data_IF_720521095291
#
_entry.id   IF_720521095291
#
_cell.length_a   1.000
_cell.length_b   1.000
_cell.length_c   1.000
_cell.angle_alpha   90.00
_cell.angle_beta   90.00
_cell.angle_gamma   90.00
#
_symmetry.space_group_name_H-M   'P 1'
#
loop_
_entity.id
_entity.type
_entity.pdbx_description
1 polymer ?
#
# COMPACT_ATOMS: atom_id res chain seq x y z
N UNK A 1 16.00 21.47 13.88
CA UNK A 1 15.77 20.35 14.64
C UNK A 1 14.58 19.32 14.23
N UNK A 2 14.40 18.18 13.42
CA UNK A 2 13.47 17.68 13.27
C UNK A 2 13.57 17.10 14.04
N UNK A 3 12.11 16.47 14.88
CA UNK A 3 12.03 15.75 15.86
C UNK A 3 11.62 14.33 15.25
N UNK A 4 12.39 13.66 15.94
CA UNK A 4 12.61 12.20 15.83
C UNK A 4 11.13 11.63 16.25
N UNK A 5 10.23 11.25 15.76
CA UNK A 5 8.81 10.44 15.80
C UNK A 5 9.09 9.55 16.19
N UNK A 6 9.31 9.18 17.62
CA UNK A 6 9.55 8.34 18.77
C UNK A 6 8.07 8.02 19.18
N UNK A 7 7.77 6.49 17.83
CA UNK A 7 6.81 6.11 18.39
C UNK A 7 6.48 5.38 19.77
N UNK A 8 5.77 6.05 20.53
CA UNK A 8 5.51 5.13 21.89
C UNK A 8 5.97 3.89 21.87
N UNK A 9 6.71 3.24 22.80
CA UNK A 9 7.10 1.37 22.53
C UNK A 9 5.75 1.37 22.64
N UNK A 10 4.98 -0.01 22.93
CA UNK A 10 3.95 -0.76 23.17
C UNK A 10 4.29 -1.03 24.59
N UNK A 11 2.88 -1.02 25.07
CA UNK A 11 2.75 -1.17 26.77
C UNK A 11 2.60 -2.35 27.02
N UNK A 12 2.98 -3.08 28.39
CA UNK A 12 2.54 -4.63 28.62
C UNK A 12 1.70 -5.50 28.18
N UNK A 13 0.36 -4.48 28.85
CA UNK A 13 -1.14 -4.32 28.65
C UNK A 13 -1.26 -5.05 27.20
N UNK A 14 -0.65 -3.98 26.28
CA UNK A 14 -0.80 -4.04 24.47
C UNK A 14 -0.78 -4.70 24.29
N UNK A 15 0.80 -5.46 25.00
CA UNK A 15 1.25 -6.97 24.53
C UNK A 15 1.00 -8.06 24.89
N UNK A 16 0.26 -8.14 25.71
CA UNK A 16 -0.05 -9.53 26.54
C UNK A 16 -1.51 -9.57 25.95
N UNK A 17 -2.24 -8.51 25.61
CA UNK A 17 -3.84 -8.50 24.54
C UNK A 17 -3.63 -9.56 23.75
N UNK A 18 -2.57 -9.59 23.05
CA UNK A 18 -2.55 -10.14 21.94
C UNK A 18 -1.49 -11.65 21.55
N UNK A 19 -1.08 -12.32 22.73
CA UNK A 19 -0.41 -13.35 23.46
C UNK A 19 -1.29 -14.41 23.70
N UNK A 20 -1.33 -15.69 23.27
CA UNK A 20 -1.82 -16.71 23.72
C UNK A 20 -1.04 -17.37 25.41
N UNK A 21 -0.06 -16.77 24.91
CA UNK A 21 0.52 -17.35 26.45
C UNK A 21 1.01 -16.09 27.29
N UNK A 22 1.28 -16.24 28.46
CA UNK A 22 2.06 -15.08 29.65
C UNK A 22 3.09 -14.52 28.92
N UNK A 23 2.97 -13.25 28.71
CA UNK A 23 4.33 -12.55 28.36
C UNK A 23 5.45 -12.48 29.07
N UNK A 24 6.50 -12.69 28.69
CA UNK A 24 7.73 -13.01 29.50
C UNK A 24 8.41 -11.90 29.00
N UNK A 25 8.97 -11.23 29.97
CA UNK A 25 10.09 -9.94 30.13
C UNK A 25 11.47 -10.51 28.92
N UNK A 26 12.25 -10.00 28.49
CA UNK A 26 13.18 -10.03 27.98
C UNK A 26 14.40 -9.58 28.77
N UNK A 27 14.35 -8.72 29.01
CA UNK A 27 15.36 -7.79 29.85
C UNK A 27 16.38 -8.12 29.76
N UNK A 28 17.29 -7.44 28.66
CA UNK A 28 18.57 -8.23 28.25
C UNK A 28 18.93 -7.39 26.81
N UNK A 29 20.19 -7.09 26.52
CA UNK A 29 20.56 -7.46 24.85
C UNK A 29 19.76 -7.88 23.98
N UNK A 30 19.84 -7.76 22.76
CA UNK A 30 19.14 -8.41 21.77
C UNK A 30 20.60 -8.83 21.01
N UNK A 31 21.01 -10.53 21.24
CA UNK A 31 22.11 -10.99 20.37
C UNK A 31 21.92 -10.35 18.92
N UNK A 32 22.59 -10.35 17.94
CA UNK A 32 23.23 -10.19 16.36
C UNK A 32 24.09 -10.61 16.19
N UNK A 33 23.87 -11.39 14.99
CA UNK A 33 24.90 -12.72 14.56
C UNK A 33 25.18 -11.85 13.30
N UNK A 34 26.45 -11.95 12.50
CA UNK A 34 26.76 -11.90 10.89
C UNK A 34 25.94 -12.93 10.31
N UNK A 35 25.21 -12.73 9.09
CA UNK A 35 24.91 -13.69 7.86
C UNK A 35 24.93 -14.74 8.21
N UNK A 36 24.54 -16.00 8.10
CA UNK A 36 24.86 -17.10 8.08
C UNK A 36 23.91 -17.78 6.96
N UNK A 37 24.86 -18.40 5.96
CA UNK A 37 24.26 -18.87 4.94
C UNK A 37 23.25 -19.87 5.38
N UNK A 38 23.60 -20.68 6.17
CA UNK A 38 22.74 -21.82 6.35
C UNK A 38 21.35 -21.80 6.74
N UNK A 39 20.80 -20.02 7.10
CA UNK A 39 19.61 -19.80 7.33
C UNK A 39 18.94 -19.76 6.13
N UNK A 40 19.06 -20.22 4.83
CA UNK A 40 18.20 -20.67 3.55
C UNK A 40 17.80 -22.00 3.81
N UNK A 41 18.97 -23.14 3.97
CA UNK A 41 19.02 -24.22 4.38
C UNK A 41 17.68 -24.18 5.25
N UNK A 42 17.64 -23.84 6.43
CA UNK A 42 16.59 -23.71 7.71
C UNK A 42 15.37 -23.36 7.38
N UNK A 43 15.27 -22.62 6.69
CA UNK A 43 13.98 -21.57 5.72
C UNK A 43 13.53 -23.22 4.92
N UNK A 44 13.82 -23.59 3.86
CA UNK A 44 13.88 -24.68 3.34
C UNK A 44 13.11 -25.92 3.72
N UNK A 45 13.69 -26.27 5.24
CA UNK A 45 13.35 -27.52 5.67
C UNK A 45 12.08 -26.89 6.21
N UNK A 46 11.74 -26.03 7.17
CA UNK A 46 10.37 -25.53 7.81
C UNK A 46 9.57 -25.52 6.61
N UNK A 47 9.57 -24.90 5.37
CA UNK A 47 8.76 -24.47 4.53
C UNK A 47 8.12 -25.64 4.00
N UNK A 48 9.18 -26.51 3.77
CA UNK A 48 8.83 -28.46 3.34
C UNK A 48 7.62 -28.50 4.54
N UNK A 49 8.04 -28.51 5.06
CA UNK A 49 7.32 -29.30 6.54
C UNK A 49 6.19 -28.86 6.22
N UNK A 50 5.71 -27.18 6.05
CA UNK A 50 4.51 -26.45 6.74
C UNK A 50 3.91 -26.87 5.21
N UNK A 51 4.64 -26.89 3.82
CA UNK A 51 3.82 -27.56 2.37
C UNK A 51 3.08 -28.90 2.91
N UNK A 52 4.05 -29.77 3.48
CA UNK A 52 3.35 -31.14 3.69
C UNK A 52 2.53 -31.52 4.27
N UNK A 53 2.23 -30.72 5.55
CA UNK A 53 1.04 -30.40 6.47
C UNK A 53 0.19 -30.09 5.93
N UNK A 54 -0.15 -28.57 5.37
CA UNK A 54 -0.90 -27.91 4.93
C UNK A 54 -1.40 -28.41 3.51
N UNK A 55 -0.81 -28.96 2.66
CA UNK A 55 -0.45 -29.05 1.17
C UNK A 55 -1.34 -28.02 0.34
N UNK A 56 -2.49 -28.20 -0.04
CA UNK A 56 -3.38 -26.48 -1.29
C UNK A 56 -3.63 -25.57 -0.65
N UNK A 57 -3.39 -25.58 0.86
CA UNK A 57 -3.98 -24.82 2.05
C UNK A 57 -2.64 -23.58 2.40
N UNK A 58 -1.56 -23.90 2.00
CA UNK A 58 -0.59 -23.07 2.09
C UNK A 58 -0.36 -22.42 0.98
N UNK A 59 -0.69 -21.19 0.29
CA UNK A 59 -1.17 -20.29 -1.11
C UNK A 59 0.48 -19.52 -0.96
N UNK A 60 1.10 -19.70 -0.17
CA UNK A 60 2.42 -19.35 -0.42
C UNK A 60 3.16 -19.31 0.87
N UNK A 61 4.83 -19.62 0.37
CA UNK A 61 5.26 -19.35 1.78
C UNK A 61 7.15 -18.70 1.08
N UNK A 62 6.96 -17.78 2.38
CA UNK A 62 8.27 -16.89 1.46
C UNK A 62 9.15 -16.77 2.58
N UNK A 63 10.76 -16.91 2.80
CA UNK A 63 11.71 -16.24 3.77
C UNK A 63 11.36 -14.82 3.94
N UNK A 64 11.51 -14.32 4.91
CA UNK A 64 11.13 -12.53 5.18
C UNK A 64 12.11 -12.26 5.87
N UNK A 65 11.93 -11.08 7.02
CA UNK A 65 12.82 -10.85 7.78
C UNK A 65 14.36 -10.71 7.20
N UNK A 66 15.23 -10.06 8.20
CA UNK A 66 16.63 -10.02 8.44
C UNK A 66 17.45 -11.46 7.40
N UNK A 67 16.87 -12.41 8.18
CA UNK A 67 17.78 -13.68 7.86
C UNK A 67 17.51 -14.33 6.34
N UNK A 68 16.93 -13.47 5.80
CA UNK A 68 16.47 -13.50 4.26
C UNK A 68 17.27 -12.92 3.10
N UNK A 69 18.03 -12.27 4.21
CA UNK A 69 18.92 -11.06 2.78
C UNK A 69 20.05 -11.36 3.59
N UNK A 70 20.77 -11.68 2.30
CA UNK A 70 22.23 -12.25 2.65
C UNK A 70 23.54 -10.75 2.42
N UNK A 71 24.56 -11.40 3.80
CA UNK A 71 24.95 -10.47 4.15
C UNK A 71 24.51 -9.02 5.07
N UNK A 72 23.31 -9.57 5.57
CA UNK A 72 22.65 -8.60 6.72
C UNK A 72 22.44 -9.29 8.23
N UNK A 73 23.22 -8.88 9.12
CA UNK A 73 23.32 -9.28 10.59
C UNK A 73 21.80 -9.40 11.42
N UNK A 74 21.68 -10.10 11.89
CA UNK A 74 20.10 -10.71 12.39
C UNK A 74 20.20 -11.27 13.51
N UNK A 75 18.64 -11.31 14.58
CA UNK A 75 18.66 -12.50 15.02
C UNK A 75 18.51 -13.99 14.70
N UNK A 76 19.22 -14.80 15.43
CA UNK A 76 19.45 -15.93 14.56
C UNK A 76 17.60 -16.91 14.62
N UNK A 77 17.16 -16.07 14.13
CA UNK A 77 15.60 -16.25 14.11
C UNK A 77 15.23 -16.60 12.89
N UNK A 78 14.57 -17.59 11.95
CA UNK A 78 13.93 -16.95 10.81
C UNK A 78 12.62 -16.69 10.93
N UNK A 79 12.07 -15.76 9.75
CA UNK A 79 11.45 -15.02 9.56
C UNK A 79 9.95 -15.44 8.91
N UNK A 80 9.03 -16.23 8.61
CA UNK A 80 8.73 -17.31 7.36
C UNK A 80 7.38 -16.28 7.30
N UNK A 81 6.87 -15.98 6.03
CA UNK A 81 5.65 -15.56 5.70
C UNK A 81 5.11 -17.02 5.10
N UNK A 82 3.10 -17.68 5.94
CA UNK A 82 2.50 -18.08 4.95
C UNK A 82 1.33 -17.56 4.89
N UNK A 83 0.84 -17.85 3.36
CA UNK A 83 -0.39 -17.17 3.00
C UNK A 83 -1.71 -18.51 2.86
N UNK A 84 -2.53 -18.29 3.59
CA UNK A 84 -3.96 -18.65 3.28
C UNK A 84 -4.89 -18.48 2.82
N UNK A 85 -5.98 -18.85 2.72
CA UNK A 85 -6.97 -18.01 2.37
C UNK A 85 -7.76 -17.03 3.12
N UNK A 86 -8.04 -17.59 4.23
CA UNK A 86 -8.40 -16.88 5.27
C UNK A 86 -8.11 -17.35 6.45
N UNK A 87 -6.80 -15.99 7.42
CA UNK A 87 -6.19 -16.20 8.20
C UNK A 87 -6.78 -16.55 10.01
N UNK A 88 -8.15 -15.87 9.32
CA UNK A 88 -9.07 -15.83 10.81
C UNK A 88 -9.30 -17.15 10.75
N UNK A 89 -10.03 -18.14 10.12
CA UNK A 89 -10.17 -19.36 10.00
C UNK A 89 -9.07 -20.76 10.44
N UNK A 90 -8.86 -20.55 11.87
CA UNK A 90 -8.15 -21.35 11.99
C UNK A 90 -8.11 -22.76 12.36
N UNK A 91 -9.13 -23.30 11.98
CA UNK A 91 -9.80 -24.23 11.90
C UNK A 91 -9.26 -24.70 11.01
N UNK A 92 -8.92 -24.71 9.52
CA UNK A 92 -8.80 -25.01 8.60
C UNK A 92 -7.57 -25.57 8.53
N UNK A 93 -6.24 -24.46 9.71
CA UNK A 93 -4.79 -24.84 9.14
C UNK A 93 -4.40 -24.67 10.77
N UNK A 94 -5.03 -24.04 11.77
CA UNK A 94 -3.80 -24.48 12.63
C UNK A 94 -4.06 -25.77 13.46
N UNK A 95 -5.37 -26.83 13.69
CA UNK A 95 -4.49 -28.16 13.98
C UNK A 95 -3.26 -29.21 13.35
N UNK A 96 -3.21 -28.40 12.12
CA UNK A 96 -2.44 -29.35 11.46
C UNK A 96 -1.24 -28.90 11.27
N UNK A 97 -0.75 -27.31 11.93
CA UNK A 97 0.60 -26.59 12.17
C UNK A 97 0.76 -27.37 13.78
N UNK A 98 -0.06 -27.59 14.73
CA UNK A 98 0.33 -27.66 16.09
C UNK A 98 0.25 -29.08 16.03
N UNK A 99 -0.20 -30.14 15.24
CA UNK A 99 0.16 -31.49 15.16
C UNK A 99 1.28 -31.81 14.47
N UNK A 100 2.25 -30.87 13.50
CA UNK A 100 3.58 -30.61 12.82
C UNK A 100 4.37 -30.07 14.33
N UNK A 101 3.95 -29.69 15.42
CA UNK A 101 5.05 -29.19 16.68
C UNK A 101 5.05 -27.78 16.61
N UNK A 102 4.33 -26.99 15.68
CA UNK A 102 4.56 -25.42 15.31
C UNK A 102 3.75 -24.78 16.87
N UNK A 103 3.54 -23.80 17.38
CA UNK A 103 3.06 -23.45 18.43
C UNK A 103 2.58 -21.75 18.19
N UNK A 104 0.94 -21.67 18.29
CA UNK A 104 0.35 -20.45 18.15
C UNK A 104 0.81 -19.51 19.52
N UNK A 105 1.83 -18.55 19.27
CA UNK A 105 1.85 -17.46 19.92
C UNK A 105 1.03 -16.49 20.23
N UNK A 106 0.46 -15.57 18.68
CA UNK A 106 0.06 -14.35 18.79
C UNK A 106 -1.24 -14.23 18.30
N UNK A 107 -2.11 -13.78 18.23
CA UNK A 107 -3.35 -13.49 17.63
C UNK A 107 -3.76 -11.55 17.74
N UNK A 108 -3.75 -11.66 16.30
CA UNK A 108 -3.84 -9.92 16.28
C UNK A 108 -5.07 -9.53 15.19
N UNK A 109 -6.39 -9.80 15.52
CA UNK A 109 -7.15 -9.03 15.01
C UNK A 109 -7.03 -7.77 13.95
N UNK A 110 -6.99 -6.97 14.84
CA UNK A 110 -6.91 -5.52 14.65
C UNK A 110 -5.98 -5.30 13.74
N UNK A 111 -4.64 -6.18 13.09
CA UNK A 111 -3.89 -6.26 12.48
C UNK A 111 -3.82 -7.23 11.44
N UNK A 112 -4.71 -7.32 10.45
CA UNK A 112 -5.28 -8.33 9.54
C UNK A 112 -5.38 -9.56 10.08
N UNK A 113 -5.78 -9.29 10.63
CA UNK A 113 -6.05 -11.07 11.36
C UNK A 113 -4.80 -12.04 11.59
N UNK A 114 -3.91 -11.19 11.54
CA UNK A 114 -2.34 -11.88 11.68
C UNK A 114 -2.31 -12.89 12.45
N UNK A 115 -1.98 -14.53 12.57
CA UNK A 115 -1.23 -14.77 13.36
C UNK A 115 0.68 -15.16 13.38
N UNK A 116 0.91 -15.59 14.36
CA UNK A 116 2.44 -15.75 14.83
C UNK A 116 2.22 -17.34 15.44
N UNK A 117 3.36 -18.06 14.51
CA UNK A 117 3.61 -19.24 14.73
C UNK A 117 5.00 -19.37 15.75
N UNK A 118 5.57 -20.18 16.55
CA UNK A 118 7.04 -20.36 16.79
C UNK A 118 7.00 -21.86 16.30
N UNK A 119 8.23 -22.16 15.72
CA UNK A 119 8.74 -23.51 15.23
C UNK A 119 8.90 -24.64 16.40
N UNK A 120 8.95 -25.84 15.67
CA UNK A 120 9.62 -26.97 17.15
C UNK A 120 10.68 -27.13 17.06
N UNK A 121 11.37 -27.05 16.22
CA UNK A 121 12.96 -27.29 16.10
C UNK A 121 14.03 -26.08 15.58
N UNK A 122 13.43 -25.91 14.36
CA UNK A 122 13.97 -24.78 14.32
C UNK A 122 13.57 -23.12 14.94
N UNK A 123 14.24 -22.41 15.45
CA UNK A 123 13.71 -20.90 16.09
C UNK A 123 13.56 -20.29 14.92
N UNK A 124 11.83 -20.26 14.65
CA UNK A 124 10.93 -19.41 14.11
C UNK A 124 10.77 -18.61 13.82
N UNK A 125 9.54 -17.70 13.07
CA UNK A 125 8.48 -17.01 13.57
C UNK A 125 7.93 -17.13 12.18
N UNK A 126 7.02 -17.80 12.40
CA UNK A 126 5.52 -17.90 11.59
C UNK A 126 4.47 -17.04 11.13
N UNK A 127 4.95 -15.90 10.54
CA UNK A 127 3.55 -15.23 10.20
C UNK A 127 2.66 -15.25 8.87
N UNK A 128 1.27 -15.46 9.33
CA UNK A 128 0.25 -16.18 8.75
C UNK A 128 -0.90 -14.88 8.56
N UNK A 129 -0.91 -14.57 7.34
CA UNK A 129 -2.06 -13.79 6.52
C UNK A 129 -2.84 -14.80 5.30
N UNK A 130 -4.06 -13.76 5.40
CA UNK A 130 -5.00 -13.80 4.51
C UNK A 130 -4.28 -13.48 3.01
N UNK A 131 -5.05 -14.25 1.85
CA UNK A 131 -4.44 -13.79 0.42
C UNK A 131 -5.04 -12.26 0.24
N UNK A 132 -4.04 -11.63 -0.32
CA UNK A 132 -4.26 -10.16 -0.61
C UNK A 132 -4.09 -9.15 0.38
N UNK A 133 -3.63 -9.64 1.77
CA UNK A 133 -3.65 -8.46 2.56
C UNK A 133 -2.07 -8.13 2.17
N UNK A 134 -2.12 -6.36 2.41
CA UNK A 134 -0.98 -5.69 1.77
C UNK A 134 0.32 -6.08 3.04
N UNK A 135 0.14 -5.71 4.25
CA UNK A 135 1.39 -6.11 4.40
C UNK A 135 2.33 -7.67 4.17
N UNK A 136 1.76 -8.57 2.87
CA UNK A 136 2.47 -9.41 2.33
C UNK A 136 3.05 -8.84 1.58
N UNK A 137 3.14 -7.93 0.94
CA UNK A 137 3.90 -7.14 -0.26
C UNK A 137 4.94 -6.15 0.20
N UNK A 138 4.07 -5.55 1.66
CA UNK A 138 5.16 -4.74 2.17
C UNK A 138 6.32 -5.35 2.81
N UNK A 139 6.28 -6.62 3.09
CA UNK A 139 7.61 -7.84 3.54
C UNK A 139 7.95 -8.19 2.98
N UNK A 140 7.24 -8.58 1.82
CA UNK A 140 8.53 -9.15 0.30
C UNK A 140 9.15 -7.93 -0.15
N UNK A 141 8.31 -6.50 -0.08
CA UNK A 141 9.27 -5.28 -0.77
C UNK A 141 10.30 -5.36 0.29
N UNK A 142 10.04 -5.07 1.52
CA UNK A 142 11.36 -4.73 2.48
C UNK A 142 12.32 -5.76 2.19
N UNK A 143 12.36 -6.88 1.64
CA UNK A 143 13.15 -7.91 1.64
C UNK A 143 14.25 -7.89 0.66
N UNK A 144 13.10 -7.63 -0.72
CA UNK A 144 13.87 -7.28 -1.81
C UNK A 144 14.54 -6.41 -2.41
N UNK A 145 14.10 -5.22 -1.35
CA UNK A 145 14.67 -4.06 -1.53
C UNK A 145 16.23 -4.10 -0.88
N UNK A 146 16.31 -5.35 0.26
CA UNK A 146 17.60 -5.02 0.84
C UNK A 146 18.60 -5.89 0.11
N UNK A 147 17.95 -7.15 -0.12
CA UNK A 147 18.95 -7.84 -1.71
C UNK A 147 19.60 -6.75 -2.65
N UNK A 148 18.84 -6.02 -3.33
CA UNK A 148 19.74 -5.13 -3.84
C UNK A 148 20.20 -3.80 -3.76
N UNK A 149 19.75 -3.59 -2.79
CA UNK A 149 19.81 -1.97 -2.24
C UNK A 149 21.53 -2.24 -1.07
N UNK A 150 22.71 -2.31 -1.41
CA UNK A 150 23.77 -2.55 -0.37
C UNK A 150 23.32 -1.33 1.27
N UNK A 151 23.65 -0.01 0.15
CA UNK A 151 23.35 1.45 1.03
C UNK A 151 22.50 0.98 2.08
N UNK A 152 21.03 0.89 2.23
CA UNK A 152 20.07 0.99 2.88
C UNK A 152 20.02 -0.38 3.58
N UNK A 153 20.49 -1.60 3.02
CA UNK A 153 21.21 -3.01 3.99
C UNK A 153 22.16 -2.48 5.03
N UNK A 154 23.36 -1.81 4.88
CA UNK A 154 23.95 -1.14 5.66
C UNK A 154 23.82 -0.23 6.79
N UNK A 155 23.27 0.92 6.34
CA UNK A 155 22.18 1.95 6.90
C UNK A 155 21.58 0.66 8.05
N UNK A 156 20.24 -0.18 7.75
CA UNK A 156 19.58 -1.18 8.12
C UNK A 156 20.23 -1.81 9.45
N UNK A 157 21.72 -2.36 8.86
CA UNK A 157 22.53 -3.52 9.75
C UNK A 157 22.56 -2.66 11.01
N UNK A 158 22.97 -1.01 10.42
CA UNK A 158 24.12 0.08 11.37
C UNK A 158 22.59 0.47 12.79
N UNK A 159 22.10 0.68 12.11
CA UNK A 159 20.73 1.12 13.02
C UNK A 159 20.74 -0.29 14.10
N UNK A 160 20.24 -1.52 13.69
CA UNK A 160 19.87 -2.47 14.25
C UNK A 160 21.48 -2.94 15.59
N UNK A 161 22.37 -2.71 15.53
CA UNK A 161 23.56 -3.20 15.74
C UNK A 161 23.73 -2.01 17.24
N UNK A 162 23.00 -0.52 16.80
CA UNK A 162 23.33 0.43 17.85
C UNK A 162 22.49 0.15 19.03
N UNK A 163 21.04 0.02 17.92
CA UNK A 163 19.87 -0.73 19.34
C UNK A 163 19.80 -2.00 19.98
N UNK A 164 20.80 -2.60 19.43
CA UNK A 164 21.21 -4.22 19.83
C UNK A 164 21.57 -3.61 21.22
N UNK A 165 22.33 -2.65 21.45
CA UNK A 165 23.46 -2.33 22.85
C UNK A 165 22.37 -2.02 24.18
N UNK A 166 20.99 -1.83 23.55
CA UNK A 166 20.11 -1.16 24.54
C UNK A 166 19.56 -2.21 25.68
N UNK A 167 19.21 -2.85 26.87
CA UNK A 167 18.59 -3.37 27.45
C UNK A 167 17.24 -3.41 27.13
N UNK A 168 16.64 -4.68 26.35
CA UNK A 168 15.31 -4.49 26.20
C UNK A 168 14.26 -4.93 27.12
N UNK A 169 13.01 -4.59 27.73
CA UNK A 169 12.29 -5.38 28.33
C UNK A 169 11.11 -6.31 27.77
N UNK A 170 11.00 -6.05 26.54
CA UNK A 170 10.41 -6.90 25.86
C UNK A 170 11.63 -7.17 24.12
N UNK A 171 11.23 -8.07 23.35
CA UNK A 171 11.81 -8.39 22.15
C UNK A 171 11.26 -7.26 21.13
N UNK A 172 9.81 -7.22 21.47
CA UNK A 172 8.70 -6.36 20.79
C UNK A 172 9.19 -4.96 20.33
N UNK A 173 9.67 -4.09 21.56
CA UNK A 173 10.26 -3.07 22.00
C UNK A 173 11.54 -2.65 21.11
N UNK A 174 12.53 -3.65 20.99
CA UNK A 174 13.30 -3.32 19.77
C UNK A 174 12.72 -3.48 18.13
N UNK A 175 11.86 -4.28 18.42
CA UNK A 175 11.51 -4.14 16.48
C UNK A 175 10.44 -3.10 16.82
N UNK A 176 9.69 -2.31 17.63
CA UNK A 176 9.28 -1.35 17.82
C UNK A 176 10.05 -0.29 17.27
N UNK A 177 11.24 0.03 18.06
CA UNK A 177 12.60 1.45 17.87
C UNK A 177 13.00 0.93 16.14
N UNK A 178 12.80 -0.02 15.80
CA UNK A 178 13.31 -0.06 13.98
C UNK A 178 12.61 0.64 12.79
N UNK A 179 11.06 0.90 13.64
CA UNK A 179 9.93 1.60 12.49
C UNK A 179 10.22 2.86 12.05
N UNK A 180 11.11 3.73 12.32
CA UNK A 180 11.54 5.15 11.87
C UNK A 180 12.71 4.57 10.62
N UNK A 181 13.50 3.38 10.65
CA UNK A 181 14.31 3.49 9.66
C UNK A 181 13.86 2.52 8.60
N UNK A 182 12.64 1.52 9.19
CA UNK A 182 11.80 0.91 7.98
C UNK A 182 11.11 1.56 7.25
N UNK A 183 10.70 2.52 8.32
CA UNK A 183 9.72 3.47 6.99
C UNK A 183 10.05 4.29 6.41
N UNK A 184 11.89 4.81 6.68
CA UNK A 184 11.76 5.49 5.33
C UNK A 184 13.00 4.78 4.53
N UNK A 185 13.47 3.42 4.70
CA UNK A 185 13.61 2.54 3.42
C UNK A 185 12.51 1.85 2.42
N UNK A 186 10.73 1.69 2.66
CA UNK A 186 10.14 1.42 2.41
C UNK A 186 9.80 2.68 1.70
N UNK A 187 9.64 3.63 1.71
CA UNK A 187 9.72 5.09 0.89
C UNK A 187 10.08 5.18 -0.34
N UNK A 188 12.12 4.65 0.02
CA UNK A 188 12.70 4.37 -0.94
C UNK A 188 12.40 3.36 -2.19
N UNK A 189 12.22 1.98 -1.28
CA UNK A 189 12.18 1.09 -1.84
C UNK A 189 10.67 1.21 -2.75
N UNK A 190 9.85 2.11 -2.45
CA UNK A 190 8.31 2.79 -3.31
C UNK A 190 8.25 3.60 -3.96
N UNK A 191 9.70 4.27 -3.87
CA UNK A 191 10.15 5.37 -4.95
C UNK A 191 10.62 4.56 -6.18
N UNK A 192 11.81 3.79 -5.94
CA UNK A 192 12.41 3.38 -7.01
C UNK A 192 11.52 2.28 -7.88
N UNK A 193 10.46 1.78 -7.24
CA UNK A 193 9.53 1.37 -8.03
C UNK A 193 9.14 2.24 -9.45
N UNK A 194 9.06 3.11 -8.90
CA UNK A 194 8.02 4.02 -9.79
C UNK A 194 9.23 5.12 -10.81
N UNK A 195 10.34 5.41 -10.02
CA UNK A 195 11.10 5.88 -10.95
C UNK A 195 11.55 5.19 -12.35
N UNK A 196 11.84 5.79 -12.87
CA UNK A 196 12.13 5.54 -14.88
C UNK A 196 10.79 5.00 -15.53
N UNK A 197 9.41 4.88 -15.10
CA UNK A 197 8.27 4.71 -15.62
C UNK A 197 8.13 5.95 -16.26
N UNK A 198 7.88 6.05 -17.69
CA UNK A 198 7.90 7.28 -18.29
C UNK A 198 6.20 7.69 -17.98
N UNK A 199 6.45 9.04 -18.59
CA UNK A 199 5.16 9.83 -18.31
C UNK A 199 4.26 9.71 -19.93
N UNK A 200 2.99 9.07 -19.20
CA UNK A 200 2.38 8.34 -20.63
C UNK A 200 1.05 8.39 -19.72
N UNK A 201 -0.49 8.54 -21.52
CA UNK A 201 -1.59 8.61 -20.84
C UNK A 201 -2.38 7.10 -20.87
N UNK A 202 -3.24 6.82 -20.02
CA UNK A 202 -3.91 6.06 -19.89
C UNK A 202 -5.37 6.66 -19.13
N UNK A 203 -6.64 5.66 -20.17
CA UNK A 203 -7.55 5.95 -19.73
C UNK A 203 -8.57 5.29 -19.22
N UNK A 204 -9.71 5.43 -18.35
CA UNK A 204 -10.20 4.42 -17.75
C UNK A 204 -11.60 4.86 -17.44
N UNK A 205 -12.86 3.93 -17.45
CA UNK A 205 -14.10 3.76 -17.58
C UNK A 205 -14.23 3.59 -16.53
N UNK A 206 -15.64 3.31 -15.57
CA UNK A 206 -16.30 2.75 -14.76
C UNK A 206 -17.68 2.80 -15.41
N UNK A 207 -17.99 1.83 -15.44
CA UNK A 207 -19.62 1.52 -16.13
C UNK A 207 -20.66 1.57 -15.04
N UNK A 208 -20.09 0.67 -13.69
CA UNK A 208 -20.98 1.09 -12.62
C UNK A 208 -20.10 0.39 -11.86
N UNK A 209 -20.33 0.96 -10.17
CA UNK A 209 -19.70 0.56 -9.09
C UNK A 209 -20.09 -0.63 -8.94
N UNK A 210 -18.58 -1.35 -8.68
CA UNK A 210 -18.63 -2.57 -8.02
C UNK A 210 -18.40 -2.39 -6.79
N UNK A 211 -19.61 -3.10 -5.99
CA UNK A 211 -19.94 -3.09 -4.32
C UNK A 211 -19.16 -4.08 -4.04
N UNK A 212 -18.39 -4.78 -3.81
CA UNK A 212 -17.34 -5.53 -3.61
C UNK A 212 -16.16 -5.06 -3.17
N UNK A 213 -15.80 -3.84 -3.68
CA UNK A 213 -14.76 -3.20 -3.56
C UNK A 213 -14.55 -2.30 -2.96
N UNK A 214 -15.84 -1.70 -2.40
CA UNK A 214 -15.59 -0.89 -1.10
C UNK A 214 -14.87 -0.90 0.28
N UNK A 215 -14.23 -0.10 0.68
CA UNK A 215 -13.97 -0.36 2.58
C UNK A 215 -14.19 1.12 2.82
N UNK A 216 -14.94 0.77 4.35
CA UNK A 216 -14.69 1.95 5.22
C UNK A 216 -12.98 2.46 6.13
N UNK A 217 -13.66 4.12 6.14
CA UNK A 217 -12.25 4.50 6.38
C UNK A 217 -12.03 4.10 7.89
N UNK A 218 -10.85 3.67 8.37
CA UNK A 218 -10.70 4.10 9.90
C UNK A 218 -10.97 5.24 10.73
N UNK A 219 -11.33 4.92 12.03
CA UNK A 219 -11.79 5.88 13.18
C UNK A 219 -10.72 6.92 12.94
N UNK A 220 -9.03 6.35 12.77
CA UNK A 220 -8.46 7.16 12.94
C UNK A 220 -8.06 8.26 11.99
N UNK A 221 -9.11 8.11 10.79
CA UNK A 221 -8.99 9.30 9.87
C UNK A 221 -10.12 10.04 9.17
N UNK A 222 -10.70 10.87 9.10
CA UNK A 222 -12.09 11.83 8.93
C UNK A 222 -11.88 11.96 7.32
N UNK A 223 -12.90 12.46 6.65
CA UNK A 223 -13.19 13.20 5.70
C UNK A 223 -13.83 14.39 5.56
N UNK A 224 -13.30 15.47 4.99
CA UNK A 224 -13.47 16.93 4.83
C UNK A 224 -13.85 17.41 3.54
N UNK A 225 -14.28 18.42 3.63
CA UNK A 225 -13.73 19.35 2.03
C UNK A 225 -13.09 20.32 2.14
N UNK A 226 -12.09 20.67 1.17
CA UNK A 226 -10.95 20.96 1.51
C UNK A 226 -11.55 22.24 1.60
N UNK A 227 -10.63 23.53 2.58
CA UNK A 227 -11.35 24.80 3.18
C UNK A 227 -10.58 25.48 2.12
N UNK A 228 -10.73 27.26 1.50
CA UNK A 228 -10.33 28.10 0.62
C UNK A 228 -9.16 28.01 1.11
N UNK A 229 -8.39 28.10 2.42
CA UNK A 229 -7.25 28.58 2.69
C UNK A 229 -6.35 27.40 2.61
N UNK A 230 -6.94 26.27 2.26
CA UNK A 230 -5.90 25.29 1.77
C UNK A 230 -6.03 24.49 0.35
N UNK A 231 -5.83 25.92 -0.77
CA UNK A 231 -6.15 25.37 -1.85
C UNK A 231 -4.08 25.09 -1.98
N UNK A 232 -3.62 26.03 -1.62
CA UNK A 232 -2.14 25.46 -1.55
C UNK A 232 -1.67 24.37 -1.32
N UNK A 233 -2.13 23.75 -0.64
CA UNK A 233 -2.16 21.83 -0.01
C UNK A 233 -2.64 20.89 -0.89
N UNK A 234 -3.68 21.29 -1.16
CA UNK A 234 -4.29 20.42 -2.76
C UNK A 234 -3.46 20.54 -3.94
N UNK A 235 -2.85 21.74 -4.26
CA UNK A 235 -2.10 22.14 -5.36
C UNK A 235 -0.66 21.02 -5.28
N UNK A 236 -0.15 20.98 -4.30
CA UNK A 236 1.18 20.42 -3.64
C UNK A 236 0.73 18.78 -3.86
N UNK A 237 -0.39 18.40 -3.35
CA UNK A 237 -0.94 16.79 -3.34
C UNK A 237 -0.35 15.94 -4.08
N UNK A 238 -0.15 15.98 -5.51
CA UNK A 238 -0.04 15.27 -6.44
C UNK A 238 1.31 14.83 -6.37
N UNK A 239 2.23 15.60 -5.85
CA UNK A 239 3.43 15.84 -5.80
C UNK A 239 4.73 14.86 -4.48
N UNK A 240 5.13 14.52 -4.58
CA UNK A 240 5.69 13.60 -3.36
C UNK A 240 7.01 13.98 -2.65
N UNK A 241 7.31 15.10 -3.45
CA UNK A 241 8.59 16.18 -3.20
C UNK A 241 8.04 17.86 -3.06
N UNK A 242 8.62 18.54 -2.14
CA UNK A 242 8.35 20.09 -2.17
C UNK A 242 9.29 20.61 -3.41
N UNK A 243 10.02 19.99 -3.90
CA UNK A 243 10.95 20.66 -4.97
C UNK A 243 10.01 20.52 -6.37
N UNK A 244 9.37 19.50 -6.51
CA UNK A 244 8.43 18.86 -7.34
C UNK A 244 7.25 19.69 -7.23
N UNK A 245 6.84 20.06 -6.32
CA UNK A 245 5.51 20.46 -5.71
C UNK A 245 5.55 21.61 -6.01
N UNK A 246 7.32 22.90 -5.57
CA UNK A 246 7.14 23.67 -6.18
C UNK A 246 7.32 24.64 -7.60
N UNK A 247 7.91 23.79 -8.52
CA UNK A 247 8.14 23.57 -10.13
C UNK A 247 6.90 23.57 -10.63
N UNK A 248 6.05 22.72 -10.28
CA UNK A 248 4.68 22.68 -10.55
C UNK A 248 3.64 23.43 -10.19
N UNK A 249 3.63 24.82 -9.68
CA UNK A 249 2.90 25.39 -8.50
C UNK A 249 2.06 26.28 -9.26
N UNK A 250 3.24 26.38 -10.73
CA UNK A 250 1.82 27.56 -11.82
C UNK A 250 0.72 26.93 -12.42
N UNK A 251 1.87 25.40 -13.13
CA UNK A 251 0.98 24.82 -13.80
C UNK A 251 -0.64 24.61 -13.01
N UNK A 252 -0.63 24.20 -11.70
CA UNK A 252 -1.65 23.68 -10.77
C UNK A 252 -2.67 24.82 -10.60
N UNK A 253 -1.55 26.12 -10.47
CA UNK A 253 -2.81 27.52 -10.42
C UNK A 253 -3.56 27.56 -11.75
N UNK A 254 -3.18 27.57 -12.54
CA UNK A 254 -3.59 27.52 -14.19
C UNK A 254 -4.16 26.79 -14.37
N UNK A 255 -4.28 24.92 -13.98
CA UNK A 255 -5.20 24.26 -14.00
C UNK A 255 -6.46 24.30 -13.32
N UNK A 256 -6.36 24.70 -12.03
CA UNK A 256 -7.46 25.47 -11.07
C UNK A 256 -8.35 26.48 -12.12
N UNK A 257 -7.63 27.24 -12.16
CA UNK A 257 -8.50 28.85 -12.99
C UNK A 257 -9.26 28.05 -13.86
N UNK A 258 -8.49 27.60 -14.98
CA UNK A 258 -9.32 27.18 -16.41
C UNK A 258 -10.37 26.12 -15.79
N UNK A 259 -10.26 25.24 -15.20
CA UNK A 259 -11.16 24.08 -14.73
C UNK A 259 -12.01 24.30 -13.54
N UNK A 260 -11.79 25.01 -12.90
CA UNK A 260 -12.62 25.16 -11.54
C UNK A 260 -12.61 26.89 -11.26
N UNK A 261 -12.00 27.47 -11.52
CA UNK A 261 -12.61 28.76 -11.61
C UNK A 261 -13.74 29.64 -11.69
N UNK A 262 -14.32 29.10 -12.71
CA UNK A 262 -15.67 29.90 -12.83
C UNK A 262 -16.86 28.99 -12.09
N UNK A 263 -16.66 27.92 -11.60
CA UNK A 263 -17.15 27.22 -10.25
C UNK A 263 -16.63 26.88 -8.79
N UNK A 264 -15.05 27.76 -8.54
CA UNK A 264 -14.61 27.54 -7.31
C UNK A 264 -15.44 27.24 -6.08
N UNK A 265 -16.90 27.92 -5.83
CA UNK A 265 -17.31 27.19 -4.84
C UNK A 265 -18.04 25.79 -5.05
N UNK A 266 -17.94 25.21 -5.93
CA UNK A 266 -18.47 23.79 -6.35
C UNK A 266 -17.37 22.90 -6.00
N UNK A 267 -16.02 23.95 -6.67
CA UNK A 267 -14.79 22.86 -6.03
C UNK A 267 -14.59 22.71 -4.94
N UNK A 268 -14.61 23.71 -3.86
CA UNK A 268 -14.35 23.75 -2.51
C UNK A 268 -15.75 22.77 -1.91
N UNK A 269 -16.82 22.55 -2.08
CA UNK A 269 -17.55 22.00 -2.01
C UNK A 269 -17.52 20.38 -2.06
N UNK A 270 -16.66 19.86 -3.40
CA UNK A 270 -16.93 18.75 -3.85
C UNK A 270 -15.08 18.21 -2.99
N UNK A 271 -14.07 18.68 -3.46
CA UNK A 271 -12.44 18.05 -3.17
C UNK A 271 -12.92 18.00 -2.19
N UNK A 272 -12.42 16.35 -1.52
CA UNK A 272 -12.09 15.92 -0.22
C UNK A 272 -11.39 15.88 -0.14
N UNK A 273 -11.02 16.25 1.06
CA UNK A 273 -9.33 15.37 1.57
C UNK A 273 -9.64 14.32 3.45
N UNK A 274 -8.78 13.46 2.78
CA UNK A 274 -8.80 13.04 3.99
C UNK A 274 -7.80 13.15 5.21
N UNK A 275 -8.30 13.42 6.76
CA UNK A 275 -6.92 13.87 7.86
C UNK A 275 -6.96 12.91 8.35
N UNK A 276 -5.46 13.13 9.09
CA UNK A 276 -5.32 12.57 10.59
C UNK A 276 -5.89 13.23 11.45
N UNK A 277 -5.25 11.86 12.89
CA UNK A 277 -6.62 12.55 14.02
C UNK A 277 -5.88 14.12 14.18
N UNK A 278 -4.97 15.34 13.84
CA UNK A 278 -4.65 16.47 13.98
C UNK A 278 -5.31 17.23 13.12
N UNK A 279 -6.08 17.20 11.99
CA UNK A 279 -6.62 17.62 10.88
C UNK A 279 -5.89 17.87 9.49
N UNK A 280 -4.74 17.37 9.62
CA UNK A 280 -3.51 17.61 8.60
C UNK A 280 -3.99 16.59 7.06
N UNK A 281 -4.41 17.40 5.96
CA UNK A 281 -4.77 16.53 4.86
C UNK A 281 -3.74 15.62 4.43
N UNK A 282 -3.91 14.56 4.42
CA UNK A 282 -3.28 13.33 3.94
C UNK A 282 -3.19 12.10 2.71
N UNK A 283 -4.67 12.93 2.14
CA UNK A 283 -4.92 12.68 0.71
C UNK A 283 -6.29 13.46 0.01
N UNK A 284 -6.31 12.85 -1.20
CA UNK A 284 -7.70 14.09 -1.62
C UNK A 284 -8.80 13.10 -2.89
N UNK A 285 -9.33 13.24 -3.21
CA UNK A 285 -10.14 12.31 -4.38
C UNK A 285 -11.49 13.20 -4.83
N UNK A 286 -11.60 13.97 -5.97
CA UNK A 286 -13.25 14.01 -5.91
C UNK A 286 -13.75 14.07 -7.57
N UNK A 287 -15.18 13.17 -7.17
CA UNK A 287 -16.15 13.69 -8.41
C UNK A 287 -16.73 14.82 -9.00
N UNK A 288 -16.34 14.95 -10.32
CA UNK A 288 -16.11 16.08 -11.15
C UNK A 288 -17.28 15.94 -12.46
N UNK A 289 -18.16 16.73 -12.68
CA UNK A 289 -18.75 16.99 -13.93
C UNK A 289 -18.63 17.99 -15.06
N UNK A 290 -17.53 16.92 -15.84
CA UNK A 290 -16.45 17.68 -16.60
C UNK A 290 -17.01 18.25 -18.05
N UNK A 291 -17.18 18.98 -18.78
CA UNK A 291 -17.27 19.58 -20.10
C UNK A 291 -19.15 19.82 -19.72
N UNK A 292 -19.35 19.95 -18.24
CA UNK A 292 -20.66 20.29 -18.21
C UNK A 292 -21.20 18.95 -18.74
N UNK A 293 -20.20 17.18 -18.99
CA UNK A 293 -21.48 16.63 -19.72
C UNK A 293 -21.48 14.96 -19.15
N UNK A 294 -19.93 14.97 -18.36
CA UNK A 294 -19.15 13.12 -18.13
C UNK A 294 -18.88 13.85 -16.66
N UNK A 295 -19.11 12.55 -15.81
CA UNK A 295 -18.69 12.15 -14.77
C UNK A 295 -17.18 12.06 -14.33
N UNK A 296 -16.31 12.43 -13.79
CA UNK A 296 -15.02 12.29 -13.88
C UNK A 296 -14.51 11.96 -12.66
N UNK A 297 -13.25 10.91 -12.11
CA UNK A 297 -12.75 11.26 -10.88
C UNK A 297 -11.27 12.20 -10.65
N UNK A 298 -11.40 12.99 -10.29
CA UNK A 298 -10.03 13.96 -10.07
C UNK A 298 -8.78 14.39 -8.98
N UNK A 299 -8.00 14.04 -9.26
CA UNK A 299 -7.09 14.21 -7.84
C UNK A 299 -6.84 13.24 -6.94
N UNK A 300 -6.67 11.68 -7.41
CA UNK A 300 -7.06 11.01 -6.23
C UNK A 300 -5.57 10.97 -6.21
N UNK A 301 -5.48 10.87 -4.85
CA UNK A 301 -3.33 10.66 -4.30
C UNK A 301 -3.94 10.43 -2.89
N UNK A 302 -2.99 9.55 -2.28
CA UNK A 302 -2.98 9.25 -0.95
C UNK A 302 -1.29 9.54 -0.87
N UNK A 303 -1.00 10.37 0.43
CA UNK A 303 0.94 10.51 0.23
C UNK A 303 1.30 9.67 0.68
N UNK A 304 2.92 9.25 0.16
CA UNK A 304 3.19 8.16 0.23
C UNK A 304 3.21 7.17 1.84
N UNK A 305 3.99 8.17 2.81
CA UNK A 305 4.00 7.48 4.20
C UNK A 305 2.32 6.89 4.63
N UNK A 306 1.36 7.27 3.93
CA UNK A 306 0.32 6.57 4.51
C UNK A 306 -0.61 5.64 3.37
N UNK A 307 0.28 5.22 2.13
CA UNK A 307 -0.41 4.80 1.28
C UNK A 307 -0.38 2.93 1.84
N UNK A 308 -0.89 1.92 0.99
CA UNK A 308 -1.04 0.37 1.46
C UNK A 308 -1.30 0.14 2.99
N UNK A 309 -2.25 1.18 3.73
CA UNK A 309 -3.27 1.25 4.99
C UNK A 309 -4.75 1.51 5.01
N UNK A 310 -5.02 0.98 3.33
CA UNK A 310 -6.78 1.34 3.08
C UNK A 310 -6.76 1.93 2.71
N UNK A 311 -6.50 3.06 3.43
CA UNK A 311 -7.13 4.88 2.84
C UNK A 311 -7.52 4.78 1.70
N UNK A 312 -6.64 4.95 0.54
CA UNK A 312 -6.92 4.66 -1.05
C UNK A 312 -8.20 4.24 -1.13
N UNK A 313 -8.37 2.89 -0.70
CA UNK A 313 -9.65 2.50 -1.34
C UNK A 313 -11.00 3.04 -0.34
N UNK A 314 -11.17 3.85 0.86
CA UNK A 314 -11.61 3.98 1.51
C UNK A 314 -12.22 5.64 1.44
N UNK A 315 -11.28 6.31 0.30
CA UNK A 315 -11.73 7.53 -0.12
C UNK A 315 -12.25 7.64 -1.42
N UNK A 316 -11.80 6.62 -2.31
CA UNK A 316 -12.63 6.04 -3.53
C UNK A 316 -13.80 5.71 -3.32
N UNK A 317 -14.04 4.70 -2.03
CA UNK A 317 -15.56 4.31 -2.18
C UNK A 317 -16.17 5.57 -1.55
N UNK A 318 -15.77 6.57 -0.76
CA UNK A 318 -16.90 7.23 -0.12
C UNK A 318 -17.23 8.08 -1.27
N UNK A 319 -16.05 8.47 -2.47
CA UNK A 319 -16.58 9.35 -3.59
C UNK A 319 -17.01 8.61 -4.79
N UNK A 320 -16.98 7.04 -4.79
CA UNK A 320 -18.15 6.12 -5.90
C UNK A 320 -19.10 6.24 -5.42
N UNK A 321 -19.49 6.17 -3.76
CA UNK A 321 -20.99 6.28 -3.59
C UNK A 321 -21.44 7.24 -3.22
N UNK A 322 -21.26 8.29 -3.50
CA UNK A 322 -21.59 9.47 -3.80
C UNK A 322 -22.38 9.81 -5.10
N UNK A 323 -21.49 8.96 -6.20
CA UNK A 323 -22.17 9.34 -7.65
C UNK A 323 -23.40 8.20 -8.10
N UNK A 324 -24.55 9.05 -8.52
CA UNK A 324 -25.54 9.07 -8.62
C UNK A 324 -25.49 7.72 -9.82
N UNK A 325 -26.34 6.96 -10.12
CA UNK A 325 -26.44 5.70 -10.97
C UNK A 325 -26.46 6.70 -12.67
N UNK A 326 -27.54 7.44 -13.12
CA UNK A 326 -27.79 8.17 -13.75
C UNK A 326 -26.24 8.78 -14.62
N UNK A 327 -25.16 9.08 -13.56
CA UNK A 327 -23.98 9.80 -13.70
C UNK A 327 -22.96 8.77 -14.24
N UNK A 328 -23.27 7.55 -13.98
CA UNK A 328 -22.47 6.53 -15.02
C UNK A 328 -22.62 6.41 -16.72
N UNK A 329 -21.33 6.38 -17.34
CA UNK A 329 -20.42 6.06 -17.09
C UNK A 329 -19.45 7.13 -16.34
N UNK A 330 -18.58 6.71 -15.65
CA UNK A 330 -17.52 7.87 -14.82
C UNK A 330 -15.87 7.07 -15.31
N UNK A 331 -15.29 8.65 -15.51
CA UNK A 331 -14.16 8.19 -16.44
C UNK A 331 -12.87 8.74 -15.35
N UNK A 332 -11.47 8.39 -15.49
CA UNK A 332 -10.91 9.05 -15.20
C UNK A 332 -9.20 8.76 -15.89
N UNK A 333 -8.36 9.65 -16.17
CA UNK A 333 -7.35 9.46 -16.63
C UNK A 333 -6.00 9.50 -15.17
N UNK A 334 -5.32 8.60 -15.73
CA UNK A 334 -4.17 8.17 -14.91
C UNK A 334 -2.81 7.64 -15.53
N UNK A 335 -1.57 7.19 -15.35
CA UNK A 335 -0.49 6.65 -15.51
C UNK A 335 -0.07 5.86 -15.44
N UNK A 336 0.84 4.89 -16.03
CA UNK A 336 1.84 3.95 -15.51
C UNK A 336 2.00 3.69 -14.75
N UNK A 337 2.76 4.92 -13.96
CA UNK A 337 3.61 5.27 -12.71
C UNK A 337 2.50 4.72 -11.86
N UNK A 338 1.12 4.89 -11.73
CA UNK A 338 0.36 4.71 -10.89
C UNK A 338 -0.62 3.72 -10.85
N UNK A 339 0.30 2.53 -11.32
CA UNK A 339 -0.10 0.82 -10.89
C UNK A 339 -0.60 0.60 -10.30
N UNK A 340 -0.67 0.83 -9.02
CA UNK A 340 -1.22 0.92 -7.49
C UNK A 340 -2.30 1.32 -7.58
N UNK A 341 -2.83 2.67 -8.10
CA UNK A 341 -4.24 3.00 -7.85
C UNK A 341 -5.07 2.64 -9.40
N UNK A 342 -3.94 1.87 -10.25
CA UNK A 342 -4.82 1.21 -11.30
C UNK A 342 -5.23 -0.18 -10.99
N UNK A 343 -4.54 -0.84 -10.17
CA UNK A 343 -5.08 -1.81 -9.42
C UNK A 343 -6.54 -1.82 -8.46
N UNK A 344 -6.87 -0.76 -8.01
CA UNK A 344 -7.36 -0.36 -7.38
C UNK A 344 -8.61 0.06 -8.01
N UNK A 345 -8.46 0.92 -9.06
CA UNK A 345 -9.24 1.46 -10.07
C UNK A 345 -10.03 -0.21 -10.73
N UNK A 346 -9.31 -0.72 -11.13
CA UNK A 346 -9.77 -2.19 -11.39
C UNK A 346 -10.44 -2.76 -10.85
N UNK A 347 -10.44 -2.92 -9.56
CA UNK A 347 -11.15 -3.49 -8.39
C UNK A 347 -12.68 -3.02 -7.96
N UNK A 348 -12.89 -1.64 -8.27
CA UNK A 348 -13.79 -0.76 -8.60
C UNK A 348 -14.75 -1.23 -9.72
N UNK A 349 -14.02 -1.44 -11.06
CA UNK A 349 -14.70 -1.83 -12.33
C UNK A 349 -14.50 -0.90 -13.08
N UNK A 350 -13.47 -0.12 -13.06
CA UNK A 350 -12.75 0.46 -14.36
C UNK A 350 -11.81 -0.38 -15.16
N UNK A 351 -12.15 -0.28 -16.67
CA UNK A 351 -11.92 -0.65 -17.50
C UNK A 351 -10.99 0.07 -18.06
N UNK A 352 -10.36 -0.15 -19.32
CA UNK A 352 -8.75 0.79 -20.09
C UNK A 352 -9.89 1.11 -20.80
N UNK A 353 -9.91 2.55 -21.60
CA UNK A 353 -10.10 2.76 -23.08
C UNK A 353 -9.66 1.89 -23.90
N UNK A 354 -10.11 1.65 -24.64
CA UNK A 354 -8.92 1.05 -25.78
C UNK A 354 -8.70 1.95 -26.89
N UNK A 355 -9.16 3.04 -27.49
CA UNK A 355 -9.71 4.63 -28.49
C UNK A 355 -7.89 4.89 -28.68
N UNK A 356 -7.26 4.79 -29.39
CA UNK A 356 -5.71 5.52 -29.30
C UNK A 356 -5.68 7.20 -29.05
N UNK A 357 -7.26 7.95 -29.32
CA UNK A 357 -6.77 9.37 -29.02
C UNK A 357 -8.63 9.20 -28.16
N UNK A 358 -7.85 10.39 -26.81
CA UNK A 358 -8.85 10.83 -26.07
C UNK A 358 -9.20 12.35 -25.97
N UNK A 359 -10.23 13.05 -26.48
CA UNK A 359 -10.00 14.60 -26.76
C UNK A 359 -8.76 14.73 -27.54
N UNK A 360 -7.82 15.61 -27.40
CA UNK A 360 -6.44 15.92 -28.08
C UNK A 360 -5.39 15.05 -27.56
N UNK A 361 -5.63 14.17 -26.76
CA UNK A 361 -4.33 12.98 -26.02
C UNK A 361 -4.13 12.01 -26.46
N UNK A 362 -3.16 11.50 -26.97
CA UNK A 362 -2.75 10.13 -27.50
C UNK A 362 -3.13 9.29 -26.09
N UNK A 363 -3.63 8.42 -26.51
CA UNK A 363 -3.81 7.22 -25.20
C UNK A 363 -2.70 6.30 -25.60
N UNK A 364 -1.69 5.56 -25.17
CA UNK A 364 -0.81 5.07 -24.72
C UNK A 364 -0.68 3.81 -24.34
N UNK A 365 -1.67 3.33 -24.18
CA UNK A 365 -2.17 1.55 -23.57
C UNK A 365 -1.28 0.76 -24.10
N UNK A 366 -0.56 0.78 -25.26
CA UNK A 366 -0.27 -0.56 -25.75
C UNK A 366 1.12 -0.54 -25.00
N UNK A 367 1.41 0.14 -24.64
CA UNK A 367 3.31 0.57 -24.44
C UNK A 367 3.11 0.64 -22.92
N UNK A 368 1.93 0.98 -22.68
CA UNK A 368 1.61 0.73 -20.98
C UNK A 368 1.33 -0.02 -20.36
N UNK A 369 0.66 -1.24 -20.85
CA UNK A 369 0.50 -2.51 -20.89
C UNK A 369 1.64 -3.27 -20.57
N UNK A 370 3.00 -3.02 -21.18
CA UNK A 370 3.90 -4.00 -21.29
C UNK A 370 4.60 -2.99 -19.54
N UNK A 371 4.60 -2.08 -19.20
CA UNK A 371 5.05 -1.58 -17.94
C UNK A 371 4.66 -1.69 -17.36
N UNK A 372 3.20 -1.97 -16.89
CA UNK A 372 2.34 -2.58 -16.09
C UNK A 372 2.39 -3.94 -15.79
N UNK A 373 2.60 -4.73 -16.92
CA UNK A 373 2.99 -6.16 -16.80
C UNK A 373 4.01 -6.41 -16.11
N UNK A 374 5.19 -5.43 -16.06
CA UNK A 374 6.60 -5.85 -15.32
C UNK A 374 6.38 -5.30 -13.56
N UNK A 375 5.27 -4.38 -13.84
CA UNK A 375 4.87 -3.69 -11.95
C UNK A 375 3.84 -3.99 -11.26
N UNK A 376 2.97 -4.67 -11.99
CA UNK A 376 1.91 -5.26 -11.00
C UNK A 376 2.18 -6.77 -10.80
N UNK A 377 0.96 -7.32 -9.66
CA UNK A 377 1.41 -8.38 -9.64
C UNK A 377 0.75 -9.28 -10.69
N UNK A 378 0.92 -10.50 -10.87
CA UNK A 378 0.60 -11.24 -12.56
C UNK A 378 -1.20 -11.69 -12.60
N UNK A 379 -1.12 -11.68 -11.05
CA UNK A 379 -2.77 -12.16 -10.68
C UNK A 379 -3.74 -10.73 -11.00
N UNK A 380 -3.56 -9.88 -10.69
CA UNK A 380 -3.93 -8.14 -11.02
C UNK A 380 -4.15 -7.58 -12.43
N UNK A 381 -2.92 -8.24 -13.09
CA UNK A 381 -2.70 -7.74 -14.20
C UNK A 381 -3.80 -8.34 -15.91
N UNK A 382 -4.14 -9.89 -14.81
CA UNK A 382 -4.47 -10.88 -15.67
C UNK A 382 -6.17 -10.22 -15.60
N UNK A 383 -6.41 -10.07 -14.58
CA UNK A 383 -7.90 -8.93 -14.41
C UNK A 383 -8.32 -7.83 -15.15
N UNK A 384 -7.44 -7.18 -15.33
CA UNK A 384 -7.59 -5.63 -16.32
C UNK A 384 -8.85 -5.99 -17.42
N UNK A 385 -9.31 -4.71 -17.14
CA UNK A 385 -10.41 -4.86 -18.50
C UNK A 385 -10.33 -3.95 -19.45
N UNK A 386 -11.04 -4.08 -20.75
CA UNK A 386 -11.10 -3.13 -21.35
C UNK A 386 -12.40 -2.75 -22.21
N UNK A 387 -12.56 -1.66 -22.26
CA UNK A 387 -13.43 -1.40 -23.45
C UNK A 387 -13.31 -0.13 -24.28
N UNK A 388 -14.70 0.06 -25.31
CA UNK A 388 -14.47 1.26 -25.92
C UNK A 388 -15.21 2.32 -25.54
N UNK A 389 -14.80 4.01 -25.72
CA UNK A 389 -15.14 4.60 -24.97
C UNK A 389 -16.94 5.16 -25.83
N UNK A 390 -17.61 5.94 -25.16
CA UNK A 390 -18.70 6.16 -25.30
C UNK A 390 -18.97 7.46 -26.35
N UNK A 391 -19.71 7.47 -27.67
CA UNK A 391 -20.27 8.68 -28.00
C UNK A 391 -19.68 9.98 -27.51
N UNK A 392 -20.95 9.62 -26.86
CA UNK A 392 -21.10 11.07 -26.11
C UNK A 392 -19.72 11.81 -25.14
N UNK A 393 -19.07 10.69 -24.32
CA UNK A 393 -17.94 11.17 -23.68
C UNK A 393 -16.58 11.62 -25.00
N UNK A 394 -16.89 11.20 -26.06
CA UNK A 394 -15.74 11.07 -27.05
C UNK A 394 -16.12 13.00 -27.58
N UNK A 395 -17.80 13.20 -27.89
CA UNK A 395 -17.90 14.22 -28.11
C UNK A 395 -17.73 15.48 -27.15
N UNK A 396 -17.52 15.01 -25.88
CA UNK A 396 -17.24 15.81 -24.69
C UNK A 396 -15.76 16.26 -24.66
N UNK A 397 -15.41 15.11 -24.46
CA UNK A 397 -13.57 15.50 -24.59
C UNK A 397 -13.00 16.33 -25.64
N UNK A 398 -13.79 16.48 -26.80
CA UNK A 398 -13.51 17.45 -27.89
C UNK A 398 -14.66 18.74 -28.23
N UNK A 399 -15.03 19.13 -27.17
CA UNK A 399 -15.80 19.83 -27.08
C UNK A 399 -15.59 21.56 -26.30
N UNK A 400 -13.91 21.28 -25.84
CA UNK A 400 -13.22 22.20 -25.63
C UNK A 400 -11.11 22.01 -25.81
N UNK A 401 -10.62 23.01 -25.76
CA UNK A 401 -9.25 22.64 -25.65
C UNK A 401 -8.58 22.63 -24.32
N UNK A 402 -9.48 23.14 -23.50
CA UNK A 402 -9.12 23.18 -21.62
C UNK A 402 -9.54 21.69 -21.57
N UNK A 403 -7.82 20.58 -20.89
CA UNK A 403 -8.28 19.17 -20.43
C UNK A 403 -8.78 19.11 -19.18
N UNK A 404 -10.48 19.04 -19.08
CA UNK A 404 -10.81 18.97 -17.68
C UNK A 404 -11.00 17.43 -17.64
N UNK A 405 -9.99 16.49 -18.35
CA UNK A 405 -10.22 15.22 -18.45
C UNK A 405 -8.37 14.55 -18.28
#
# INVERSE_FOLDING_TARGET
MLSENNSTPRSDEELQKNMVAELKPHNAPITLVEYDPSWSDLFEQEANRIRSVLGNKALQIEHVGSTSVPGLCAKPIIDMLLVVKDSADELSYVPALESAGYILRIREPEWFEHRLFKGPDTDINLHVFSSGTSEIDRMLRFRDWLRTNDADRDKYAQVKRNLAKNKWRHVQHYADAKTSIIQKIMERASLNLENGIPEKNLFMMCKALNSNAISELSDEYHVRTCRRDELDIWKEMPFDDVKSAKEYNGFMTEYFNDVYGSKEDLFFQKCLFVCDKNDTPIGTCFAWKAYEKISTIHWFKVRKNYEGSGIGRALLSIVMRSIKENDYPVFLHTQPSSFRAIKLYSDFGFAFLTDPIIGYRKNDLEECLTILKEHMPQKDFEKLQFAEAPEDFLKAVKSSKINQF
#
